data_IF_808820417926
#
_entry.id   IF_808820417926
#
_cell.length_a   1.000
_cell.length_b   1.000
_cell.length_c   1.000
_cell.angle_alpha   90.00
_cell.angle_beta   90.00
_cell.angle_gamma   90.00
#
_symmetry.space_group_name_H-M   'P 1'
#
loop_
_entity.id
_entity.type
_entity.pdbx_description
1 polymer ?
#
# COMPACT_ATOMS: atom_id res chain seq x y z
N UNK A 1 55.01 37.24 -2.48
CA UNK A 1 55.24 36.27 -2.28
C UNK A 1 56.57 35.81 -1.55
N UNK A 2 56.47 35.27 -0.20
CA UNK A 2 56.90 34.77 0.66
C UNK A 2 56.52 35.70 2.05
N UNK A 3 55.80 35.59 3.30
CA UNK A 3 56.52 33.80 3.83
C UNK A 3 55.10 33.98 4.80
N UNK A 4 54.55 32.64 4.65
CA UNK A 4 53.41 32.07 5.69
C UNK A 4 53.67 31.07 6.48
N UNK A 5 54.85 30.90 6.66
CA UNK A 5 55.32 29.88 7.82
C UNK A 5 56.59 30.49 8.23
N UNK A 6 56.06 31.19 9.65
CA UNK A 6 57.59 31.17 10.63
C UNK A 6 57.55 30.50 11.33
N UNK A 7 58.88 29.78 11.69
CA UNK A 7 58.78 29.15 12.87
C UNK A 7 58.14 28.03 14.10
N UNK A 8 57.72 26.82 13.14
CA UNK A 8 56.60 26.05 13.53
C UNK A 8 58.12 25.20 14.56
N UNK A 9 58.13 25.74 16.27
CA UNK A 9 58.78 24.97 16.99
C UNK A 9 57.80 23.66 17.50
N UNK A 10 57.99 22.25 17.14
CA UNK A 10 56.89 21.42 17.00
C UNK A 10 56.64 21.31 19.00
N UNK A 11 56.49 21.70 19.33
CA UNK A 11 55.94 21.49 20.75
C UNK A 11 55.18 20.24 21.05
N UNK A 12 55.08 19.40 21.67
CA UNK A 12 54.67 17.82 21.68
C UNK A 12 53.37 18.04 21.68
N UNK A 13 52.34 18.95 22.33
CA UNK A 13 51.01 19.14 22.15
C UNK A 13 50.30 19.53 21.03
N UNK A 14 51.39 20.52 19.88
CA UNK A 14 51.17 20.59 18.66
C UNK A 14 50.97 19.12 18.00
N UNK A 15 51.81 18.30 17.85
CA UNK A 15 52.01 17.27 17.05
C UNK A 15 50.64 15.80 17.82
N UNK A 16 50.53 16.38 18.88
CA UNK A 16 49.34 15.70 19.33
C UNK A 16 47.97 15.97 19.20
N UNK A 17 48.19 17.08 18.97
CA UNK A 17 46.36 17.73 18.56
C UNK A 17 46.15 17.50 17.08
N UNK A 18 47.56 18.24 16.15
CA UNK A 18 47.15 17.33 14.73
C UNK A 18 46.72 16.02 14.20
N UNK A 19 47.67 15.28 15.22
CA UNK A 19 47.41 13.94 14.86
C UNK A 19 45.97 13.38 15.53
N UNK A 20 45.66 13.99 16.24
CA UNK A 20 44.19 13.95 16.62
C UNK A 20 43.10 14.24 15.58
N UNK A 21 43.67 15.28 15.03
CA UNK A 21 42.10 16.21 13.78
C UNK A 21 42.18 15.03 12.92
N UNK A 22 43.63 14.85 11.86
CA UNK A 22 43.92 13.81 10.88
C UNK A 22 43.19 12.50 11.42
N UNK A 23 43.28 12.03 12.49
CA UNK A 23 42.74 10.62 12.78
C UNK A 23 41.17 10.58 12.85
N UNK A 24 40.81 12.03 13.55
CA UNK A 24 39.25 12.27 13.45
C UNK A 24 38.75 12.59 12.25
N UNK A 25 39.24 13.01 11.18
CA UNK A 25 39.48 13.85 10.24
C UNK A 25 38.86 12.25 8.62
N UNK A 26 39.80 11.03 9.16
CA UNK A 26 39.90 9.92 8.53
C UNK A 26 38.56 9.30 8.72
N UNK A 27 38.59 9.06 10.33
CA UNK A 27 37.34 8.64 11.08
C UNK A 27 36.10 9.15 10.37
N UNK A 28 36.04 10.15 10.41
CA UNK A 28 34.34 10.95 9.95
C UNK A 28 34.67 10.78 8.29
N UNK A 29 35.42 10.84 7.53
CA UNK A 29 35.13 10.59 6.32
C UNK A 29 35.05 9.30 5.55
N UNK A 30 35.17 8.23 6.72
CA UNK A 30 35.26 6.68 6.66
C UNK A 30 33.35 6.78 6.64
N UNK A 31 33.31 7.03 8.01
CA UNK A 31 31.90 7.30 8.23
C UNK A 31 30.56 7.43 7.38
N UNK A 32 31.00 8.72 6.61
CA UNK A 32 30.41 9.83 5.65
C UNK A 32 30.16 8.70 4.13
N UNK A 33 31.42 8.57 4.26
CA UNK A 33 31.20 7.55 2.66
C UNK A 33 30.61 6.19 3.11
N UNK A 34 30.50 5.36 4.19
CA UNK A 34 29.97 3.94 4.37
C UNK A 34 28.21 4.53 4.34
N UNK A 35 27.95 5.96 5.46
CA UNK A 35 26.70 5.90 4.98
C UNK A 35 26.03 6.71 3.79
N UNK A 36 27.03 7.36 3.17
CA UNK A 36 26.67 7.89 1.32
C UNK A 36 26.08 6.42 0.64
N UNK A 37 27.18 5.56 0.79
CA UNK A 37 27.13 4.57 -0.39
C UNK A 37 26.27 3.34 0.25
N UNK A 38 25.81 2.82 1.33
CA UNK A 38 24.91 2.15 1.74
C UNK A 38 23.42 2.75 2.09
N UNK A 39 23.16 4.25 2.19
CA UNK A 39 22.41 4.85 2.52
C UNK A 39 21.27 4.75 1.38
N UNK A 40 21.73 5.06 0.32
CA UNK A 40 21.21 5.24 -0.52
C UNK A 40 20.28 3.82 -1.70
N UNK A 41 21.28 2.70 -1.16
CA UNK A 41 20.47 1.54 -2.04
C UNK A 41 20.15 0.76 -1.12
N UNK A 42 19.97 0.87 0.46
CA UNK A 42 19.24 0.60 1.63
C UNK A 42 17.66 1.13 1.52
N UNK A 43 17.88 2.72 1.37
CA UNK A 43 17.01 3.66 0.88
C UNK A 43 15.60 3.23 -0.34
N UNK A 44 16.37 2.52 -1.06
CA UNK A 44 15.59 2.29 -2.61
C UNK A 44 15.12 1.20 -1.99
N UNK A 45 15.82 0.32 -1.45
CA UNK A 45 15.61 -1.26 -0.96
C UNK A 45 14.09 -1.35 -0.39
N UNK A 46 14.34 -0.54 0.68
CA UNK A 46 13.23 -0.12 1.51
C UNK A 46 11.64 0.40 1.31
N UNK A 47 12.22 1.03 0.27
CA UNK A 47 11.28 1.93 -0.57
C UNK A 47 10.07 0.95 -1.75
N UNK A 48 11.42 0.15 -2.08
CA UNK A 48 11.00 -1.02 -2.90
C UNK A 48 9.80 -2.03 -2.33
N UNK A 49 10.24 -2.46 -1.07
CA UNK A 49 9.65 -3.76 -0.39
C UNK A 49 8.62 -2.88 0.09
N UNK A 50 8.38 -2.16 1.05
CA UNK A 50 7.23 -1.31 1.26
C UNK A 50 6.48 -1.40 -0.12
N UNK A 51 6.59 -0.43 -1.64
CA UNK A 51 5.56 -0.51 -2.04
C UNK A 51 5.48 -2.38 -2.50
N UNK A 52 6.03 -2.73 -2.98
CA UNK A 52 5.79 -4.51 -3.20
C UNK A 52 4.49 -4.94 -2.06
N UNK A 53 5.22 -5.05 -0.76
CA UNK A 53 4.27 -5.04 0.17
C UNK A 53 2.98 -4.67 0.25
N UNK A 54 2.54 -3.33 0.16
CA UNK A 54 1.90 -2.69 -0.03
C UNK A 54 0.62 -2.46 -1.52
N UNK A 55 1.15 -2.91 -2.18
CA UNK A 55 0.74 -3.77 -3.63
C UNK A 55 -0.33 -5.06 -3.76
N UNK A 56 0.94 -5.88 -3.10
CA UNK A 56 0.68 -7.42 -2.60
C UNK A 56 -0.43 -7.46 -1.72
N UNK A 57 -0.39 -6.49 -0.51
CA UNK A 57 -1.72 -6.11 0.29
C UNK A 57 -3.25 -5.97 -0.35
N UNK A 58 -2.81 -4.48 -1.71
CA UNK A 58 -4.43 -4.35 -2.04
C UNK A 58 -4.66 -5.44 -2.99
N UNK A 59 -3.87 -5.75 -3.81
CA UNK A 59 -4.16 -7.16 -4.66
C UNK A 59 -4.98 -8.22 -3.95
N UNK A 60 -4.39 -8.47 -2.55
CA UNK A 60 -5.01 -9.92 -1.89
C UNK A 60 -6.27 -9.41 -1.39
N UNK A 61 -6.80 -8.35 -0.63
CA UNK A 61 -8.15 -7.55 -0.42
C UNK A 61 -8.73 -7.66 -2.03
N UNK A 62 -8.49 -7.15 -2.95
CA UNK A 62 -9.16 -7.01 -3.84
C UNK A 62 -9.64 -8.68 -4.65
N UNK A 63 -8.83 -9.23 -4.60
CA UNK A 63 -9.12 -10.64 -4.97
C UNK A 63 -10.12 -11.32 -3.63
N UNK A 64 -9.98 -10.41 -2.70
CA UNK A 64 -10.97 -11.00 -1.38
C UNK A 64 -12.17 -10.53 -1.68
N UNK A 65 -12.61 -9.14 -1.45
CA UNK A 65 -13.87 -8.98 -2.13
C UNK A 65 -13.95 -9.37 -3.44
N UNK A 66 -13.78 -9.35 -4.42
CA UNK A 66 -13.99 -10.67 -5.85
C UNK A 66 -14.77 -11.72 -5.40
N UNK A 67 -14.10 -12.57 -4.44
CA UNK A 67 -14.52 -13.72 -4.09
C UNK A 67 -15.54 -13.68 -3.23
N UNK A 68 -15.88 -12.87 -2.16
CA UNK A 68 -17.20 -12.77 -1.72
C UNK A 68 -18.00 -12.33 -2.96
N UNK A 69 -17.69 -11.34 -3.99
CA UNK A 69 -18.68 -11.09 -4.81
C UNK A 69 -19.60 -12.37 -5.21
N UNK A 70 -18.43 -13.45 -6.22
CA UNK A 70 -18.75 -14.46 -6.78
C UNK A 70 -19.71 -15.67 -5.50
N UNK A 71 -19.66 -15.61 -4.56
CA UNK A 71 -20.37 -16.48 -3.70
C UNK A 71 -21.34 -15.79 -3.36
N UNK A 72 -21.18 -14.70 -3.20
CA UNK A 72 -22.86 -14.02 -3.48
C UNK A 72 -23.48 -14.13 -4.53
N UNK A 73 -23.40 -13.81 -5.36
CA UNK A 73 -24.03 -14.23 -7.10
C UNK A 73 -24.10 -15.45 -7.43
N UNK A 74 -23.01 -16.51 -6.23
CA UNK A 74 -23.49 -18.19 -6.66
C UNK A 74 -24.89 -18.39 -5.77
N UNK A 75 -24.96 -17.91 -4.94
CA UNK A 75 -25.85 -18.48 -3.52
C UNK A 75 -27.57 -17.66 -4.16
N UNK A 76 -27.13 -16.19 -4.66
CA UNK A 76 -28.59 -16.08 -5.58
C UNK A 76 -29.30 -16.39 -6.50
N UNK A 77 -28.08 -17.09 -7.65
CA UNK A 77 -28.45 -17.55 -8.63
C UNK A 77 -29.14 -18.98 -8.04
N UNK A 78 -28.96 -19.60 -7.07
CA UNK A 78 -29.42 -20.82 -6.89
C UNK A 78 -30.64 -20.66 -6.07
N UNK A 79 -31.21 -19.13 -5.72
CA UNK A 79 -32.07 -18.88 -5.16
C UNK A 79 -33.29 -19.33 -5.55
N UNK A 80 -34.16 -20.43 -5.58
CA UNK A 80 -35.65 -20.53 -6.34
C UNK A 80 -36.81 -19.63 -6.69
N UNK A 81 -36.57 -18.71 -5.50
CA UNK A 81 -37.82 -17.71 -5.48
C UNK A 81 -36.86 -16.59 -6.31
N UNK A 82 -35.77 -16.45 -6.54
CA UNK A 82 -35.78 -15.54 -7.50
C UNK A 82 -35.58 -16.22 -9.13
N UNK A 83 -35.89 -17.04 -9.05
CA UNK A 83 -36.57 -17.80 -10.79
C UNK A 83 -38.07 -17.18 -11.04
N UNK A 84 -38.96 -17.17 -9.81
CA UNK A 84 -40.28 -16.44 -9.85
C UNK A 84 -39.78 -15.16 -10.17
N UNK A 85 -40.22 -14.54 -11.37
CA UNK A 85 -40.55 -13.31 -12.14
C UNK A 85 -41.67 -12.73 -11.60
N UNK A 86 -42.61 -13.25 -11.59
CA UNK A 86 -43.80 -12.63 -10.53
C UNK A 86 -43.72 -12.02 -9.24
N UNK A 87 -42.51 -12.29 -8.33
CA UNK A 87 -42.83 -12.53 -7.33
C UNK A 87 -41.80 -11.14 -6.74
N UNK A 88 -42.19 -10.29 -7.33
CA UNK A 88 -40.70 -8.47 -6.96
C UNK A 88 -40.91 -8.48 -5.89
N UNK A 89 -41.93 -8.56 -4.56
CA UNK A 89 -41.36 -8.45 -3.32
C UNK A 89 -40.80 -9.10 -2.20
N UNK A 90 -40.44 -10.35 -2.82
CA UNK A 90 -39.64 -11.19 -2.31
C UNK A 90 -38.28 -10.88 -3.23
N UNK A 91 -37.86 -11.01 -4.32
CA UNK A 91 -36.67 -10.37 -4.84
C UNK A 91 -36.15 -8.59 -4.13
N UNK A 92 -37.24 -7.78 -4.11
CA UNK A 92 -37.24 -6.91 -3.08
C UNK A 92 -36.42 -6.88 -1.89
N UNK A 93 -37.16 -8.07 -0.80
CA UNK A 93 -36.37 -8.23 0.49
C UNK A 93 -35.35 -8.44 0.59
N UNK A 94 -34.90 -9.86 -0.42
CA UNK A 94 -34.08 -10.58 -0.53
C UNK A 94 -32.77 -9.43 -1.06
N UNK A 95 -32.86 -8.31 -2.10
CA UNK A 95 -31.86 -7.50 -2.61
C UNK A 95 -31.10 -6.47 -1.70
N UNK A 96 -32.51 -6.09 -0.74
CA UNK A 96 -32.49 -4.71 0.09
C UNK A 96 -31.21 -5.62 1.09
N UNK A 97 -31.97 -6.66 1.83
CA UNK A 97 -31.04 -7.66 2.98
C UNK A 97 -29.80 -7.72 2.03
N UNK A 98 -29.12 -7.66 0.98
CA UNK A 98 -27.95 -8.12 0.36
C UNK A 98 -27.02 -6.69 0.34
N UNK A 99 -27.62 -5.85 -0.16
CA UNK A 99 -27.20 -4.16 -0.41
C UNK A 99 -27.00 -3.71 1.39
N UNK A 100 -27.47 -4.03 2.17
CA UNK A 100 -27.33 -3.75 3.41
C UNK A 100 -26.08 -4.27 4.28
N UNK A 101 -26.33 -5.89 3.87
CA UNK A 101 -24.85 -6.21 4.33
C UNK A 101 -24.14 -6.40 3.72
N UNK A 102 -23.40 -5.59 2.33
CA UNK A 102 -22.24 -5.32 1.49
C UNK A 102 -22.77 -4.27 1.05
N UNK A 103 -22.27 -2.78 2.25
CA UNK A 103 -22.40 -1.17 1.65
C UNK A 103 -21.43 -1.13 0.35
N UNK A 104 -20.25 -2.29 -0.07
CA UNK A 104 -19.74 -1.73 -1.80
C UNK A 104 -20.46 -1.85 -2.80
N UNK A 105 -22.14 -2.70 -2.75
CA UNK A 105 -22.66 -2.69 -3.78
C UNK A 105 -23.83 -1.35 -3.73
N UNK A 106 -23.56 -0.48 -4.98
CA UNK A 106 -24.16 0.41 -5.48
C UNK A 106 -25.90 -0.26 -5.68
N UNK A 107 -26.03 -1.40 -6.57
CA UNK A 107 -27.25 -2.03 -6.79
C UNK A 107 -26.94 -3.68 -7.33
N UNK A 108 -28.09 -4.62 -7.57
CA UNK A 108 -27.78 -5.48 -7.46
C UNK A 108 -29.21 -5.55 -8.83
N UNK A 109 -28.84 -6.31 -9.88
CA UNK A 109 -29.48 -6.56 -11.38
C UNK A 109 -30.07 -7.87 -12.00
N UNK A 110 -31.16 -7.91 -11.57
CA UNK A 110 -31.95 -9.54 -12.00
C UNK A 110 -32.34 -9.53 -13.43
N UNK A 111 -31.89 -10.17 -14.34
CA UNK A 111 -32.45 -9.94 -15.80
C UNK A 111 -33.37 -11.64 -16.30
N UNK A 112 -34.35 -11.59 -16.38
CA UNK A 112 -34.60 -12.89 -17.06
C UNK A 112 -34.73 -13.37 -18.40
N UNK A 113 -34.60 -14.59 -18.74
CA UNK A 113 -34.40 -15.39 -20.15
C UNK A 113 -35.24 -14.34 -21.17
N UNK A 114 -36.23 -14.00 -20.26
CA UNK A 114 -37.66 -13.66 -21.14
C UNK A 114 -37.48 -12.31 -21.68
N UNK A 115 -36.62 -11.42 -20.99
CA UNK A 115 -36.40 -10.13 -21.23
C UNK A 115 -37.00 -9.64 -20.64
N UNK A 116 -37.49 -9.69 -19.42
CA UNK A 116 -37.67 -8.98 -18.11
C UNK A 116 -36.53 -8.65 -16.96
N UNK A 117 -36.51 -7.69 -16.27
CA UNK A 117 -35.70 -6.50 -15.54
C UNK A 117 -35.92 -6.31 -14.24
N UNK A 118 -35.51 -6.28 -13.42
CA UNK A 118 -35.58 -6.09 -11.89
C UNK A 118 -34.21 -5.35 -11.29
N UNK A 119 -34.37 -4.39 -10.83
CA UNK A 119 -33.22 -3.72 -10.08
C UNK A 119 -33.51 -3.08 -8.68
N UNK A 120 -32.34 -2.98 -7.76
CA UNK A 120 -32.58 -2.29 -6.53
C UNK A 120 -31.32 -1.92 -6.06
N UNK A 121 -31.29 -0.21 -5.83
CA UNK A 121 -29.91 0.57 -5.99
C UNK A 121 -30.48 1.27 -4.69
N UNK A 122 -29.02 1.35 -4.15
CA UNK A 122 -29.12 1.88 -2.57
C UNK A 122 -28.53 3.50 -3.31
N UNK A 123 -29.31 4.59 -2.73
CA UNK A 123 -29.41 5.61 -2.17
C UNK A 123 -28.43 6.54 -1.38
N UNK A 124 -27.70 5.48 -0.75
CA UNK A 124 -27.23 6.02 0.31
C UNK A 124 -25.72 5.58 0.08
N UNK A 125 -25.29 5.32 -0.84
CA UNK A 125 -23.97 5.05 -1.59
C UNK A 125 -23.43 6.02 -2.19
#
# INVERSE_FOLDING_TARGET
MTSLFGNMRTTIQLTVVLAFVIATALTASLAIGLQYYFGQSMARTVASDLYATASSGIASELRSVGRINVNVIDLLAENPVLNDSENETAHLEIFTQVLVKNPLYYGIYLGGGDGSFFEVINLNT
#
